data_IF_317771961185
#
_entry.id   IF_317771961185
#
_cell.length_a   1.000
_cell.length_b   1.000
_cell.length_c   1.000
_cell.angle_alpha   90.00
_cell.angle_beta   90.00
_cell.angle_gamma   90.00
#
_symmetry.space_group_name_H-M   'P 1'
#
loop_
_entity.id
_entity.type
_entity.pdbx_description
1 polymer ?
#
# COMPACT_ATOMS: atom_id res chain seq x y z
N UNK A 1 -19.93 12.60 -0.11
CA UNK A 1 -19.68 11.47 0.30
C UNK A 1 -20.36 10.39 -0.13
N UNK A 2 -19.27 8.95 -0.49
CA UNK A 2 -19.96 7.65 -1.47
C UNK A 2 -20.60 6.96 -0.90
N UNK A 3 -20.73 6.66 0.88
CA UNK A 3 -21.10 5.64 1.78
C UNK A 3 -20.00 4.91 1.67
N UNK A 4 -20.73 3.36 1.98
CA UNK A 4 -20.22 2.18 2.25
C UNK A 4 -19.73 1.63 0.55
N UNK A 5 -18.25 1.13 0.97
CA UNK A 5 -17.31 1.27 -0.17
C UNK A 5 -17.34 -0.40 -0.53
N UNK A 6 -18.56 -1.21 -0.21
CA UNK A 6 -19.04 -2.57 -0.41
C UNK A 6 -20.28 -2.33 -0.98
N UNK A 7 -20.47 -1.03 -1.12
CA UNK A 7 -22.08 -1.21 -1.93
C UNK A 7 -21.20 0.21 -3.41
N UNK A 8 -19.93 0.87 -2.95
CA UNK A 8 -20.09 1.51 -4.60
C UNK A 8 -19.75 0.29 -5.79
N UNK A 9 -20.11 1.41 -6.72
CA UNK A 9 -19.79 0.85 -8.15
C UNK A 9 -18.31 1.98 -8.62
N UNK A 10 -17.19 1.08 -8.69
CA UNK A 10 -16.50 2.29 -9.14
C UNK A 10 -15.73 2.60 -10.96
N UNK A 11 -16.72 1.95 -11.58
CA UNK A 11 -16.78 2.33 -12.60
C UNK A 11 -17.90 3.78 -13.13
N UNK A 12 -18.70 3.67 -12.12
CA UNK A 12 -19.42 5.26 -11.66
C UNK A 12 -19.29 6.56 -11.00
N UNK A 13 -17.47 6.31 -10.43
CA UNK A 13 -16.82 7.26 -9.40
C UNK A 13 -16.22 8.00 -10.56
N UNK A 14 -15.72 9.55 -10.58
CA UNK A 14 -15.40 10.35 -10.90
C UNK A 14 -13.93 9.96 -11.59
N UNK A 15 -13.18 9.43 -12.77
CA UNK A 15 -12.27 9.28 -12.97
C UNK A 15 -11.03 9.92 -11.75
N UNK A 16 -10.30 9.03 -11.20
CA UNK A 16 -8.78 9.97 -10.44
C UNK A 16 -7.46 9.30 -10.77
N UNK A 17 -6.64 10.04 -10.65
CA UNK A 17 -5.20 9.67 -11.31
C UNK A 17 -4.36 8.60 -9.75
N UNK A 18 -4.79 9.02 -9.07
CA UNK A 18 -4.56 8.11 -7.63
C UNK A 18 -5.56 7.73 -6.44
N UNK A 19 -5.33 6.85 -6.25
CA UNK A 19 -6.46 6.04 -4.76
C UNK A 19 -5.44 5.88 -4.11
N UNK A 20 -5.56 6.62 -2.61
CA UNK A 20 -4.91 6.03 -1.69
C UNK A 20 -6.15 5.30 -0.49
N UNK A 21 -5.74 4.14 0.13
CA UNK A 21 -6.54 3.59 1.37
C UNK A 21 -5.86 2.75 2.03
N UNK A 22 -6.46 2.77 2.93
CA UNK A 22 -5.99 1.19 4.30
C UNK A 22 -6.94 0.21 4.71
N UNK A 23 -6.38 0.03 4.98
CA UNK A 23 -7.57 -1.39 5.39
C UNK A 23 -7.40 -1.99 6.75
N UNK A 24 -8.22 -2.40 7.75
CA UNK A 24 -8.23 -3.15 8.85
C UNK A 24 -7.19 -4.14 9.17
N UNK A 25 -6.17 -4.52 9.76
CA UNK A 25 -5.25 -5.55 9.07
C UNK A 25 -6.37 -6.14 9.65
N UNK A 26 -6.83 -6.96 10.11
CA UNK A 26 -7.47 -7.50 11.04
C UNK A 26 -8.22 -8.70 10.08
N UNK A 27 -8.72 -7.76 9.08
CA UNK A 27 -9.70 -8.40 7.75
C UNK A 27 -8.97 -9.38 7.12
N UNK A 28 -7.94 -9.06 6.51
CA UNK A 28 -7.15 -9.28 5.62
C UNK A 28 -6.77 -10.89 5.98
N UNK A 29 -6.58 -11.91 7.02
CA UNK A 29 -6.10 -12.73 7.68
C UNK A 29 -7.35 -13.34 7.48
N UNK A 30 -8.23 -12.81 7.07
CA UNK A 30 -9.72 -13.47 7.48
C UNK A 30 -9.80 -14.28 5.88
N UNK A 31 -9.76 -13.30 5.24
CA UNK A 31 -9.74 -13.22 3.41
C UNK A 31 -9.25 -13.96 2.95
N UNK A 32 -7.96 -14.33 3.19
CA UNK A 32 -6.97 -14.76 2.54
C UNK A 32 -7.12 -16.77 2.90
N UNK A 33 -7.79 -16.68 3.80
CA UNK A 33 -8.00 -18.54 3.98
C UNK A 33 -9.49 -18.47 3.63
N UNK A 34 -10.54 -17.73 2.68
CA UNK A 34 -11.73 -17.81 2.37
C UNK A 34 -11.45 -18.12 0.83
N UNK A 35 -10.75 -17.86 -0.02
CA UNK A 35 -10.96 -17.78 -1.14
C UNK A 35 -11.60 -18.86 -1.20
N UNK A 36 -11.21 -19.98 -1.13
CA UNK A 36 -12.17 -21.11 -1.15
C UNK A 36 -13.32 -21.30 -0.79
N UNK A 37 -14.13 -20.59 -0.09
CA UNK A 37 -15.46 -20.98 -0.58
C UNK A 37 -16.42 -19.50 -0.78
N UNK A 38 -17.07 -19.58 -1.84
CA UNK A 38 -18.14 -18.77 -2.42
C UNK A 38 -18.97 -17.88 -1.34
N UNK A 39 -19.10 -16.53 -0.97
CA UNK A 39 -19.88 -16.30 -0.38
C UNK A 39 -19.51 -15.11 0.68
N UNK A 40 -19.55 -13.89 0.56
CA UNK A 40 -19.91 -12.61 1.58
C UNK A 40 -19.12 -12.64 2.75
N UNK A 41 -18.95 -11.34 2.13
CA UNK A 41 -18.07 -9.90 2.66
C UNK A 41 -16.50 -10.16 2.72
N UNK A 42 -15.85 -10.00 1.34
CA UNK A 42 -14.53 -9.25 1.03
C UNK A 42 -13.74 -8.68 1.95
N UNK A 43 -12.44 -8.57 2.25
CA UNK A 43 -12.28 -7.31 3.31
C UNK A 43 -12.19 -6.20 2.96
N UNK A 44 -12.17 -5.28 3.13
CA UNK A 44 -12.43 -4.04 2.54
C UNK A 44 -10.87 -3.41 1.92
N UNK A 45 -10.02 -4.34 2.26
CA UNK A 45 -8.59 -4.23 1.07
C UNK A 45 -9.24 -4.65 -0.64
N UNK A 46 -9.67 -5.76 -0.84
CA UNK A 46 -10.15 -6.27 -1.82
C UNK A 46 -11.83 -5.56 -2.32
N UNK A 47 -12.22 -4.74 -1.77
CA UNK A 47 -13.47 -3.55 -2.09
C UNK A 47 -12.82 -2.23 -2.64
N UNK A 48 -11.49 -2.12 -2.19
CA UNK A 48 -10.84 -0.80 -2.49
C UNK A 48 -10.19 -1.42 -4.11
N UNK A 49 -9.41 -3.13 -4.06
CA UNK A 49 -8.83 -3.52 -5.46
C UNK A 49 -10.24 -3.28 -6.15
N UNK A 50 -11.55 -4.01 -6.02
CA UNK A 50 -12.60 -3.89 -6.97
C UNK A 50 -12.90 -2.57 -7.35
N UNK A 51 -12.86 -1.52 -6.92
CA UNK A 51 -13.25 -0.17 -7.23
C UNK A 51 -11.62 -0.09 -8.49
N UNK A 52 -10.42 -0.03 -7.76
CA UNK A 52 -9.83 0.05 -8.36
C UNK A 52 -9.74 -0.50 -10.23
N UNK A 53 -10.22 -2.05 -10.24
CA UNK A 53 -10.66 -2.67 -11.40
C UNK A 53 -11.58 -2.35 -11.99
N UNK A 54 -12.75 -2.02 -11.47
CA UNK A 54 -13.99 -1.29 -12.23
C UNK A 54 -13.35 -0.26 -12.79
N UNK A 55 -12.91 1.14 -11.89
CA UNK A 55 -12.40 1.92 -12.95
C UNK A 55 -11.49 1.81 -13.76
N UNK A 56 -10.85 1.26 -13.36
CA UNK A 56 -9.98 1.06 -14.76
C UNK A 56 -10.67 0.41 -16.26
N UNK A 57 -11.35 -0.53 -16.15
CA UNK A 57 -12.37 -1.10 -17.03
C UNK A 57 -13.06 0.01 -17.40
N UNK A 58 -13.77 0.95 -16.56
CA UNK A 58 -14.73 2.06 -17.29
C UNK A 58 -14.06 3.12 -17.89
N UNK A 59 -12.45 3.09 -17.49
CA UNK A 59 -11.41 3.99 -18.31
C UNK A 59 -10.47 3.51 -19.68
N UNK A 60 -11.19 2.32 -19.90
CA UNK A 60 -10.27 1.83 -20.72
C UNK A 60 -8.91 1.81 -20.27
N UNK A 61 -8.27 1.27 -19.27
CA UNK A 61 -7.27 1.36 -18.46
C UNK A 61 -6.31 2.73 -18.44
N UNK A 62 -7.04 3.51 -18.18
CA UNK A 62 -6.28 5.04 -17.94
C UNK A 62 -6.19 5.27 -16.54
N UNK A 63 -7.21 4.88 -15.53
CA UNK A 63 -7.52 5.42 -14.26
C UNK A 63 -7.82 4.42 -13.24
N UNK A 64 -7.16 4.61 -12.42
CA UNK A 64 -6.48 5.10 -11.61
C UNK A 64 -4.97 4.59 -12.14
N UNK A 65 -4.22 5.65 -11.84
CA UNK A 65 -2.54 5.54 -12.49
C UNK A 65 -2.14 4.69 -11.32
N UNK A 66 -2.51 5.24 -10.17
CA UNK A 66 -1.84 4.86 -9.03
C UNK A 66 -2.70 4.58 -7.98
N UNK A 67 -2.38 3.78 -7.21
CA UNK A 67 -2.97 3.18 -5.74
C UNK A 67 -1.48 3.79 -4.47
N UNK A 68 -1.78 4.11 -3.65
CA UNK A 68 -1.54 4.05 -2.08
C UNK A 68 -2.02 3.45 -1.27
N UNK A 69 -1.33 2.16 -0.75
CA UNK A 69 -1.85 1.44 0.21
C UNK A 69 -0.83 1.93 1.82
N UNK A 70 -1.93 2.30 2.51
CA UNK A 70 -1.05 2.09 3.92
C UNK A 70 -1.42 0.73 5.22
N UNK A 71 -0.48 0.45 5.52
CA UNK A 71 -0.59 -0.82 6.69
C UNK A 71 0.58 -0.26 7.78
N UNK A 72 -0.18 -1.65 8.94
CA UNK A 72 0.67 -1.57 10.22
C UNK A 72 1.85 -2.71 9.64
N UNK A 73 2.93 -2.29 10.19
CA UNK A 73 4.23 -3.75 9.57
C UNK A 73 3.90 -4.76 10.18
N UNK A 74 3.32 -4.90 11.18
CA UNK A 74 2.02 -6.58 11.67
C UNK A 74 1.99 -7.26 10.37
N UNK A 75 1.52 -6.85 9.38
CA UNK A 75 0.75 -7.30 7.64
C UNK A 75 1.92 -7.78 7.44
N UNK A 76 3.48 -7.36 7.44
CA UNK A 76 4.36 -8.29 7.03
C UNK A 76 4.77 -10.16 7.61
N UNK A 77 4.18 -9.98 8.82
CA UNK A 77 4.32 -11.39 9.94
C UNK A 77 2.78 -12.11 9.68
N UNK A 78 2.13 -11.40 9.39
CA UNK A 78 0.48 -11.86 9.49
C UNK A 78 0.06 -13.58 8.86
N UNK A 79 -0.46 -14.10 9.31
CA UNK A 79 -0.45 -15.29 8.87
C UNK A 79 0.66 -15.84 7.83
N UNK A 80 1.92 -16.12 8.32
CA UNK A 80 3.24 -16.52 8.38
C UNK A 80 3.93 -15.90 7.45
N UNK A 81 3.43 -14.43 6.64
CA UNK A 81 3.79 -13.37 5.46
C UNK A 81 2.79 -13.77 4.59
N UNK A 82 2.07 -14.52 4.75
CA UNK A 82 1.20 -15.05 3.44
C UNK A 82 0.10 -13.70 2.98
N UNK A 83 -0.50 -12.98 4.33
CA UNK A 83 -1.29 -12.12 3.91
C UNK A 83 -0.44 -10.93 2.87
N UNK A 84 0.69 -10.57 3.02
CA UNK A 84 1.23 -9.48 2.28
C UNK A 84 1.61 -10.14 1.12
N UNK A 85 1.87 -11.42 0.81
CA UNK A 85 1.76 -12.50 -0.36
C UNK A 85 0.73 -11.53 -1.03
N UNK A 86 -0.48 -12.32 0.28
CA UNK A 86 -2.06 -11.96 -1.50
C UNK A 86 -2.16 -10.48 -1.53
N UNK A 87 -1.60 -9.46 -0.45
CA UNK A 87 -1.99 -8.12 -0.97
C UNK A 87 -1.30 -7.97 -2.35
N UNK A 88 0.29 -8.12 -2.54
CA UNK A 88 1.16 -7.75 -3.71
C UNK A 88 0.26 -8.90 -5.01
N UNK A 89 -0.24 -9.78 -4.80
CA UNK A 89 -1.37 -10.72 -5.87
C UNK A 89 -2.02 -9.88 -6.53
N UNK A 90 -3.26 -9.14 -5.17
CA UNK A 90 -4.77 -8.88 -5.28
C UNK A 90 -4.15 -7.43 -6.17
N UNK A 91 -2.95 -6.59 -5.87
CA UNK A 91 -2.32 -5.61 -6.66
C UNK A 91 -2.25 -5.40 -7.95
N UNK A 92 -0.98 -6.54 -7.89
CA UNK A 92 -0.70 -7.13 -9.54
C UNK A 92 -2.05 -7.70 -10.18
N UNK A 93 -2.57 -8.38 -9.91
CA UNK A 93 -4.54 -8.63 -10.38
C UNK A 93 -5.08 -7.41 -11.06
N UNK A 94 -4.98 -5.93 -10.98
CA UNK A 94 -5.14 -5.28 -11.49
C UNK A 94 -4.96 -5.30 -13.29
N UNK A 95 -3.51 -5.45 -13.48
CA UNK A 95 -3.17 -5.69 -14.38
C UNK A 95 -2.75 -6.99 -15.01
N UNK A 96 -2.31 -7.98 -14.62
CA UNK A 96 -2.02 -9.61 -14.81
C UNK A 96 -2.55 -10.23 -13.65
N UNK A 97 -3.50 -11.54 -14.79
CA UNK A 97 -3.99 -12.41 -14.21
C UNK A 97 -3.34 -13.50 -13.21
N UNK A 98 -2.61 -13.43 -13.50
CA UNK A 98 -1.19 -14.30 -12.40
C UNK A 98 -0.18 -13.90 -12.11
N UNK A 99 0.61 -12.88 -11.06
CA UNK A 99 1.98 -12.34 -10.80
C UNK A 99 2.40 -13.76 -9.90
N UNK A 100 3.87 -14.14 -10.28
CA UNK A 100 4.23 -14.92 -9.34
C UNK A 100 5.10 -14.10 -8.32
N UNK A 101 4.30 -14.00 -7.21
CA UNK A 101 4.87 -13.63 -5.93
C UNK A 101 5.70 -14.65 -5.20
N UNK A 102 7.34 -14.35 -4.79
CA UNK A 102 8.25 -15.14 -4.54
C UNK A 102 7.16 -15.35 -2.62
N UNK A 103 7.57 -16.20 -1.94
CA UNK A 103 7.43 -16.90 -0.94
C UNK A 103 8.72 -16.55 0.34
N UNK A 104 8.26 -15.32 0.98
CA UNK A 104 9.01 -14.91 1.79
C UNK A 104 8.90 -15.22 3.28
N UNK A 105 9.97 -16.03 3.95
CA UNK A 105 10.38 -16.64 5.31
C UNK A 105 9.98 -14.90 6.15
N UNK A 106 10.80 -14.08 5.70
CA UNK A 106 10.30 -13.18 6.35
C UNK A 106 10.18 -11.44 5.54
N UNK A 107 9.80 -10.89 5.17
CA UNK A 107 9.63 -9.40 4.17
C UNK A 107 10.46 -8.68 4.50
N UNK A 108 10.79 -8.32 3.48
CA UNK A 108 11.85 -6.94 3.55
C UNK A 108 11.34 -5.50 4.03
N UNK A 109 12.31 -4.81 4.42
CA UNK A 109 11.20 -3.11 4.96
C UNK A 109 11.28 -2.59 3.52
N UNK A 110 11.60 -3.00 2.39
CA UNK A 110 11.03 -2.35 0.84
C UNK A 110 11.42 -3.47 0.23
N UNK A 111 10.76 -3.04 -1.42
CA UNK A 111 10.87 -4.17 -2.31
C UNK A 111 10.09 -3.54 -3.09
N UNK A 112 10.26 -4.48 -4.87
CA UNK A 112 9.99 -3.70 -6.00
C UNK A 112 9.40 -5.25 -6.83
N UNK A 113 8.22 -5.20 -7.16
CA UNK A 113 7.80 -5.68 -8.47
C UNK A 113 8.04 -4.98 -9.86
N UNK A 114 8.75 -5.49 -10.77
CA UNK A 114 8.63 -4.76 -11.95
C UNK A 114 7.74 -5.98 -13.01
N UNK A 115 6.92 -5.69 -13.90
CA UNK A 115 6.36 -6.06 -14.61
C UNK A 115 6.59 -5.16 -15.80
N UNK A 116 6.30 -6.12 -17.11
CA UNK A 116 6.27 -5.11 -17.95
C UNK A 116 5.44 -3.51 -18.25
N UNK A 117 4.32 -3.35 -18.08
CA UNK A 117 3.58 -2.18 -18.07
C UNK A 117 3.36 -1.58 -16.71
N UNK A 118 3.63 -2.13 -15.63
CA UNK A 118 3.06 -1.56 -14.47
C UNK A 118 4.23 -2.12 -13.36
N UNK A 119 4.34 -1.18 -12.01
CA UNK A 119 5.14 -1.61 -11.29
C UNK A 119 4.51 -1.79 -9.65
N UNK A 120 5.06 -2.48 -8.94
CA UNK A 120 4.54 -2.22 -7.36
C UNK A 120 5.73 -1.87 -6.35
N UNK A 121 5.81 -0.96 -5.66
CA UNK A 121 6.93 -0.51 -4.56
C UNK A 121 6.17 -0.64 -3.37
N UNK A 122 6.82 -0.88 -2.13
CA UNK A 122 6.85 -1.02 -0.70
C UNK A 122 7.92 -0.39 0.13
N UNK A 123 7.71 0.27 0.91
CA UNK A 123 8.49 0.86 2.17
C UNK A 123 8.02 1.00 3.34
N UNK A 124 8.66 0.70 4.30
CA UNK A 124 8.65 1.19 5.78
C UNK A 124 8.73 2.60 5.82
N UNK A 125 8.10 3.33 6.36
CA UNK A 125 8.09 5.09 7.10
C UNK A 125 8.45 4.71 8.35
N UNK A 126 9.04 5.67 9.54
CA UNK A 126 9.10 5.49 10.33
C UNK A 126 8.72 7.33 11.00
N UNK A 127 7.37 8.05 11.26
CA UNK A 127 7.10 9.07 11.55
C UNK A 127 7.90 10.03 12.27
N UNK A 128 8.46 9.63 12.83
CA UNK A 128 10.03 10.45 14.08
C UNK A 128 10.57 11.19 12.56
N UNK A 129 10.75 10.61 11.48
CA UNK A 129 11.78 11.53 10.40
C UNK A 129 11.26 12.47 9.61
N UNK A 130 9.82 12.70 9.67
CA UNK A 130 8.39 13.29 9.26
C UNK A 130 8.20 14.96 10.18
N UNK A 131 8.76 15.20 10.92
CA UNK A 131 8.63 16.54 11.85
C UNK A 131 7.43 15.99 12.54
N UNK A 132 7.20 14.75 13.00
CA UNK A 132 6.38 14.33 14.17
C UNK A 132 7.19 13.84 15.16
N UNK A 133 6.91 13.88 16.59
CA UNK A 133 7.61 13.62 17.48
C UNK A 133 6.81 11.92 18.00
N UNK A 134 6.99 11.36 17.19
CA UNK A 134 5.78 9.77 17.59
C UNK A 134 6.73 9.22 16.33
N UNK A 135 7.09 7.83 17.45
CA UNK A 135 7.36 6.61 16.46
C UNK A 135 6.21 5.82 16.20
N UNK A 136 5.87 5.98 14.74
CA UNK A 136 5.43 4.97 13.93
C UNK A 136 5.78 4.40 12.63
N UNK A 137 5.67 3.34 12.58
CA UNK A 137 6.30 2.70 11.17
C UNK A 137 5.22 1.96 10.44
N UNK A 138 5.15 2.12 9.27
CA UNK A 138 4.06 2.33 8.37
C UNK A 138 4.32 1.32 7.31
N UNK A 139 3.27 0.67 6.77
CA UNK A 139 4.36 0.23 5.36
C UNK A 139 3.51 0.91 4.30
N UNK A 140 3.86 1.52 3.54
CA UNK A 140 3.67 1.85 2.33
C UNK A 140 4.16 1.12 1.29
N UNK A 141 2.61 0.47 0.03
CA UNK A 141 2.78 0.46 -1.37
C UNK A 141 2.35 1.29 -2.08
N UNK A 142 2.76 1.36 -3.00
CA UNK A 142 2.61 1.80 -4.14
C UNK A 142 2.86 1.41 -5.35
N UNK A 143 1.09 1.37 -5.92
CA UNK A 143 1.34 0.06 -7.37
C UNK A 143 0.88 1.62 -8.70
N UNK A 144 2.40 1.46 -9.79
CA UNK A 144 2.44 2.85 -10.91
C UNK A 144 1.44 1.84 -12.32
N UNK A 145 0.29 1.65 -12.38
CA UNK A 145 -0.28 1.18 -13.48
C UNK A 145 -0.13 1.68 -14.69
N UNK A 146 0.43 3.07 -14.67
CA UNK A 146 0.59 3.45 -16.12
C UNK A 146 2.19 3.41 -16.73
N UNK A 147 3.06 2.71 -16.03
CA UNK A 147 4.62 2.73 -16.01
C UNK A 147 5.28 1.97 -14.86
N UNK A 148 6.65 2.56 -14.83
CA UNK A 148 7.50 1.95 -13.69
C UNK A 148 8.14 1.96 -13.06
N UNK A 149 7.34 3.35 -12.49
CA UNK A 149 8.22 4.29 -11.93
C UNK A 149 7.59 3.92 -9.96
N UNK A 150 6.88 3.15 -9.79
CA UNK A 150 6.96 2.85 -8.51
C UNK A 150 8.12 2.95 -7.56
N UNK A 151 8.98 2.46 -7.65
CA UNK A 151 10.28 2.12 -6.79
C UNK A 151 11.05 3.57 -7.02
N UNK A 152 10.80 4.68 -7.84
CA UNK A 152 11.50 6.05 -7.87
C UNK A 152 10.98 6.66 -6.68
N UNK A 153 9.11 6.47 -7.07
CA UNK A 153 8.10 7.54 -6.83
C UNK A 153 8.66 7.41 -4.47
N UNK A 154 9.20 5.66 -4.05
CA UNK A 154 9.27 5.40 -2.95
C UNK A 154 10.07 5.49 -2.41
N UNK A 155 11.29 5.25 -3.15
CA UNK A 155 12.73 5.00 -2.92
C UNK A 155 13.48 6.18 -2.83
N UNK A 156 13.28 7.17 -4.06
CA UNK A 156 13.84 8.75 -4.11
C UNK A 156 13.12 9.87 -2.91
N UNK A 157 13.60 9.89 -2.15
CA UNK A 157 13.18 10.97 -1.16
C UNK A 157 14.39 12.64 -1.77
N UNK A 158 13.49 13.81 -1.96
CA UNK A 158 14.10 15.29 -1.49
C UNK A 158 14.08 15.40 -0.23
N UNK A 159 14.02 14.59 0.95
CA UNK A 159 14.15 14.59 2.29
C UNK A 159 15.27 14.54 2.64
N UNK A 160 15.81 15.50 3.75
CA UNK A 160 16.99 15.61 4.38
C UNK A 160 17.28 14.23 5.68
N UNK A 161 18.41 13.49 4.58
CA UNK A 161 18.81 12.28 5.79
C UNK A 161 19.67 13.06 6.95
N UNK A 162 18.90 12.32 8.10
CA UNK A 162 19.38 13.34 9.19
C UNK A 162 20.32 13.82 10.07
N UNK A 163 20.67 14.96 9.54
CA UNK A 163 22.33 15.48 10.22
C UNK A 163 20.45 16.49 11.18
N UNK A 164 20.62 15.87 12.33
CA UNK A 164 20.00 16.55 13.43
C UNK A 164 21.28 17.66 13.83
N UNK A 165 21.59 18.64 13.87
CA UNK A 165 22.47 19.29 14.41
C UNK A 165 22.27 19.60 16.19
N UNK A 166 23.51 18.82 16.57
CA UNK A 166 23.63 18.86 18.31
C UNK A 166 22.87 20.12 18.74
N UNK A 167 21.56 19.52 19.80
CA UNK A 167 20.47 20.12 20.31
C UNK A 167 21.75 20.87 21.15
N UNK A 168 21.70 22.48 21.63
CA UNK A 168 21.81 23.47 22.02
C UNK A 168 21.73 23.05 23.73
N UNK A 169 22.61 22.73 24.47
CA UNK A 169 22.71 22.34 25.66
C UNK A 169 22.41 23.58 26.52
N UNK A 170 20.84 23.50 27.15
CA UNK A 170 20.46 24.22 27.84
C UNK A 170 20.31 24.23 29.19
N UNK A 171 21.49 24.06 30.14
CA UNK A 171 21.53 24.06 31.40
C UNK A 171 22.95 24.47 32.12
N UNK A 172 23.11 26.16 32.18
CA UNK A 172 24.10 27.20 32.65
C UNK A 172 23.72 27.40 33.35
N UNK A 173 23.19 27.51 34.41
CA UNK A 173 23.29 29.01 35.69
C UNK A 173 22.67 29.79 35.94
N UNK A 174 21.31 29.80 36.47
CA UNK A 174 21.53 31.32 37.57
C UNK A 174 21.86 31.16 38.81
N UNK A 175 22.38 32.93 38.98
CA UNK A 175 22.94 33.25 40.20
C UNK A 175 22.56 32.66 41.40
#
# INVERSE_FOLDING_TARGET
HYGDIAQMDGGKIEPVDIITFGSPCQDMSIAGKREGLEGSRSSLFYEAIRIVKEMREASNGEYPKYIVWENVTGAFSSNKGEDFRAVLEAVCSVKENKADIPRYEKWPNAGLVMADDFSVAWRVFDAQYWGVPQRRKRIYLVADFDGLCAGKKLFESEGLSGHSFEGFKAWQGTA
#
